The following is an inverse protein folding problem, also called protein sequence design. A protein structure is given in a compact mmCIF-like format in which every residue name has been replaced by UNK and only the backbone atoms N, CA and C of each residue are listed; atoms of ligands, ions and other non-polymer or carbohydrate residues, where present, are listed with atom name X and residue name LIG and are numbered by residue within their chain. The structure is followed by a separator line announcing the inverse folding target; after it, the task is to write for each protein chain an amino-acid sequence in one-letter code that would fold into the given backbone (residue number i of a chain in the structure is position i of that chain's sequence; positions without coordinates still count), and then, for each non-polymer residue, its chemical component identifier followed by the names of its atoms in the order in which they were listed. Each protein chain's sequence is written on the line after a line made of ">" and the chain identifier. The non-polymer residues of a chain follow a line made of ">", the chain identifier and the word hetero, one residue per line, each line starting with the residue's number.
data_IF_299548749559
#
_entry.id   IF_299548749559
#
_cell.length_a   1.000
_cell.length_b   1.000
_cell.length_c   1.000
_cell.angle_alpha   90.00
_cell.angle_beta   90.00
_cell.angle_gamma   90.00
#
_symmetry.space_group_name_H-M   'P 1'
#
loop_
_entity.id
_entity.type
_entity.pdbx_description
1 polymer ?
#
# COMPACT_ATOMS: atom_id res chain seq x y z
N UNK A 1 2.15 -13.90 -0.17
CA UNK A 1 2.35 -12.68 0.30
C UNK A 1 0.96 -11.67 -0.20
N UNK A 2 0.22 -11.22 0.54
CA UNK A 2 -0.44 -9.74 -0.04
C UNK A 2 0.04 -8.55 1.19
N UNK A 3 0.71 -7.87 0.70
CA UNK A 3 0.62 -6.19 1.06
C UNK A 3 -0.27 -5.10 0.48
N UNK A 4 -0.48 -4.28 1.22
CA UNK A 4 -1.76 -3.48 1.23
C UNK A 4 -1.01 -2.24 0.98
N UNK A 5 -1.31 -0.66 0.15
CA UNK A 5 -1.20 0.41 -0.52
C UNK A 5 -2.20 1.30 0.77
N UNK A 6 -1.38 2.57 0.55
CA UNK A 6 -1.90 3.72 1.40
C UNK A 6 -3.67 3.44 1.60
N UNK A 7 -4.34 3.99 0.05
CA UNK A 7 -5.69 3.44 -0.31
C UNK A 7 -6.00 2.48 0.58
N UNK A 8 -5.83 0.99 0.85
CA UNK A 8 -6.28 0.36 1.77
C UNK A 8 -6.07 0.56 3.54
N UNK A 9 -4.88 1.43 3.89
CA UNK A 9 -4.95 1.81 4.77
C UNK A 9 -5.84 3.03 5.37
N UNK A 10 -5.75 4.01 4.87
CA UNK A 10 -6.91 5.58 4.67
C UNK A 10 -8.97 4.52 5.02
N UNK A 11 -8.99 3.70 4.11
CA UNK A 11 -10.30 3.34 3.91
C UNK A 11 -10.43 2.19 5.17
N UNK A 12 -9.36 1.67 5.29
CA UNK A 12 -9.68 0.63 6.93
C UNK A 12 -9.49 2.02 7.88
N UNK A 13 -9.21 3.03 8.12
CA UNK A 13 -9.37 3.81 9.30
C UNK A 13 -10.39 4.83 9.47
N UNK A 14 -11.29 4.72 7.75
CA UNK A 14 -12.00 5.63 8.09
C UNK A 14 -13.54 5.07 7.97
N UNK A 15 -13.72 3.78 7.65
CA UNK A 15 -14.20 2.88 7.87
C UNK A 15 -14.83 2.70 8.87
N UNK A 16 -16.36 2.14 9.45
CA UNK A 16 -17.39 1.84 10.90
C UNK A 16 -17.37 0.40 10.92
N UNK A 17 -16.23 -0.47 10.24
CA UNK A 17 -16.48 -2.00 10.35
C UNK A 17 -17.46 -2.22 9.00
N UNK A 18 -17.71 -1.63 8.35
CA UNK A 18 -18.63 -1.78 6.98
C UNK A 18 -18.09 -1.18 5.75
N UNK A 19 -17.82 -1.74 4.86
CA UNK A 19 -17.36 -1.03 3.52
C UNK A 19 -16.04 -1.99 2.67
N UNK A 20 -15.71 -1.63 1.88
CA UNK A 20 -15.06 -2.78 0.79
C UNK A 20 -13.77 -3.06 1.38
N UNK A 21 -13.64 -2.65 2.55
CA UNK A 21 -12.03 -3.13 3.46
C UNK A 21 -12.93 -4.18 4.32
N UNK A 22 -13.41 -4.28 4.73
CA UNK A 22 -14.45 -4.85 6.08
C UNK A 22 -14.73 -6.30 5.06
N UNK A 23 -15.31 -6.25 4.06
CA UNK A 23 -15.41 -7.14 3.21
C UNK A 23 -14.74 -7.76 2.69
N UNK A 24 -13.33 -7.41 2.13
CA UNK A 24 -11.95 -7.64 2.23
C UNK A 24 -11.36 -8.87 2.98
N UNK A 25 -11.47 -7.96 4.67
CA UNK A 25 -10.85 -8.78 5.61
C UNK A 25 -11.66 -10.28 5.72
N UNK A 26 -12.76 -10.18 5.71
CA UNK A 26 -14.09 -10.84 5.92
C UNK A 26 -13.71 -12.44 5.38
N UNK A 27 -13.69 -11.79 3.59
CA UNK A 27 -13.18 -13.12 2.30
C UNK A 27 -12.13 -13.76 2.52
N UNK A 28 -10.85 -12.87 3.47
CA UNK A 28 -9.43 -13.01 3.18
C UNK A 28 -8.89 -13.70 4.90
N UNK A 29 -10.11 -14.15 5.61
CA UNK A 29 -9.70 -14.30 6.80
C UNK A 29 -8.40 -15.38 7.08
N UNK A 30 -7.47 -15.28 8.31
CA UNK A 30 -6.22 -16.25 8.58
C UNK A 30 -5.38 -16.19 7.39
N UNK A 31 -5.34 -14.59 6.73
CA UNK A 31 -3.96 -14.12 5.28
C UNK A 31 -2.94 -13.52 6.48
N UNK A 32 -2.12 -13.22 6.66
CA UNK A 32 -1.10 -12.20 7.30
C UNK A 32 -0.93 -11.34 5.86
N UNK A 33 -1.18 -9.87 5.98
CA UNK A 33 -1.48 -8.74 5.37
C UNK A 33 -0.18 -7.94 6.11
N UNK A 34 0.40 -7.14 4.72
CA UNK A 34 1.83 -6.47 5.26
C UNK A 34 1.72 -5.04 4.92
N UNK A 35 1.72 -4.11 5.37
CA UNK A 35 2.15 -2.71 5.51
C UNK A 35 2.94 -2.36 5.09
N UNK A 36 3.62 -1.72 3.94
CA UNK A 36 5.20 -0.99 3.63
C UNK A 36 4.96 0.07 3.96
N UNK A 37 6.11 0.03 4.36
CA UNK A 37 6.31 1.35 5.97
C UNK A 37 6.26 2.70 5.02
N UNK A 38 6.55 2.56 4.17
CA UNK A 38 6.06 4.12 2.67
C UNK A 38 4.59 4.13 3.18
N UNK A 39 3.54 3.26 3.03
CA UNK A 39 2.01 3.23 3.05
C UNK A 39 2.08 3.98 4.47
N UNK A 40 2.49 3.45 5.67
CA UNK A 40 2.15 4.02 6.91
C UNK A 40 2.98 5.83 7.14
N UNK A 41 4.07 6.27 6.46
CA UNK A 41 4.27 7.51 6.78
C UNK A 41 3.41 8.14 5.69
N UNK A 42 2.94 7.96 5.07
CA UNK A 42 1.89 8.59 3.71
C UNK A 42 0.73 8.85 5.08
N UNK A 43 0.17 7.81 5.32
CA UNK A 43 -1.13 7.51 6.13
C UNK A 43 -0.73 8.68 7.57
N UNK A 44 0.42 8.71 8.22
CA UNK A 44 0.76 8.90 9.02
C UNK A 44 0.87 10.47 9.07
N UNK A 45 1.30 11.15 7.69
CA UNK A 45 1.46 12.74 7.19
C UNK A 45 0.66 13.31 7.14
N UNK A 46 -0.57 12.44 6.06
CA UNK A 46 -1.76 12.48 5.97
C UNK A 46 -2.89 13.30 6.94
N UNK A 47 -2.40 12.46 8.25
CA UNK A 47 -3.88 12.55 9.32
C UNK A 47 -3.58 13.89 10.14
N UNK A 48 -1.82 13.67 10.02
CA UNK A 48 -1.26 15.02 11.01
C UNK A 48 -1.06 16.21 10.72
N UNK A 49 -0.79 16.55 9.60
CA UNK A 49 -0.45 17.48 8.75
C UNK A 49 -2.14 18.40 8.21
N UNK A 50 -3.08 17.04 7.73
CA UNK A 50 -4.41 17.67 7.32
C UNK A 50 -5.52 18.20 8.28
N UNK A 51 -5.72 17.97 9.68
CA UNK A 51 -6.57 18.11 10.28
C UNK A 51 -5.86 18.21 11.92
N UNK A 52 -4.81 17.79 12.14
CA UNK A 52 -4.24 17.62 13.32
C UNK A 52 -5.13 16.95 14.45
N UNK A 53 -6.27 15.70 13.76
CA UNK A 53 -6.55 14.90 14.74
C UNK A 53 -5.81 13.87 15.17
N UNK A 54 -5.75 13.04 16.16
CA UNK A 54 -4.94 11.94 17.00
C UNK A 54 -3.73 12.14 16.67
N UNK A 55 -2.74 10.84 17.08
CA UNK A 55 -1.61 10.64 17.34
C UNK A 55 -1.09 9.78 16.60
N UNK A 56 0.56 9.64 15.94
CA UNK A 56 1.17 9.16 15.26
C UNK A 56 0.93 7.29 15.89
N UNK A 57 1.00 7.76 17.62
CA UNK A 57 1.24 6.22 18.29
C UNK A 57 -0.41 5.67 18.06
N UNK A 58 -1.63 6.66 18.23
CA UNK A 58 -2.75 5.81 17.68
C UNK A 58 -3.45 5.34 16.42
N UNK A 59 -2.91 5.78 15.69
CA UNK A 59 -2.63 5.32 14.33
C UNK A 59 -1.36 4.01 14.26
N UNK A 60 -0.58 3.95 14.75
CA UNK A 60 0.44 3.29 14.97
C UNK A 60 -0.32 1.75 15.52
N UNK A 61 -0.96 2.01 16.89
CA UNK A 61 -2.06 0.86 17.28
C UNK A 61 -3.03 0.15 16.67
N UNK A 62 -3.62 1.45 15.66
CA UNK A 62 -4.74 0.86 15.06
C UNK A 62 -4.54 -0.12 14.21
N UNK A 63 -2.84 0.18 13.57
CA UNK A 63 -2.53 -0.67 12.16
C UNK A 63 -1.36 -1.74 12.51
N UNK A 64 -1.59 -1.81 14.31
CA UNK A 64 -0.71 -3.13 14.42
C UNK A 64 -1.11 -4.59 14.23
N UNK A 65 -1.84 -4.80 14.15
CA UNK A 65 -2.32 -5.93 13.03
C UNK A 65 -1.70 -6.44 11.95
N UNK A 66 -1.02 -5.29 11.34
CA UNK A 66 -0.30 -5.77 10.03
C UNK A 66 1.05 -5.21 10.14
N UNK A 67 1.42 -6.81 9.26
CA UNK A 67 3.08 -7.21 9.27
C UNK A 67 3.92 -5.90 8.84
N UNK A 68 5.02 -5.50 8.99
CA UNK A 68 5.58 -4.10 8.48
C UNK A 68 6.29 -4.61 7.24
N UNK A 69 6.25 -4.54 6.04
CA UNK A 69 7.17 -4.64 5.27
C UNK A 69 8.48 -2.93 4.76
N UNK A 70 9.73 -3.69 5.27
CA UNK A 70 10.57 -2.42 5.29
C UNK A 70 10.93 -2.04 3.82
N UNK A 71 11.28 -0.74 3.21
CA UNK A 71 12.00 -0.59 2.58
C UNK A 71 13.72 -0.65 2.65
N UNK A 72 13.63 -1.79 1.66
CA UNK A 72 15.47 -2.12 1.68
C UNK A 72 16.07 -1.59 0.30
N UNK A 73 17.48 -1.76 0.42
CA UNK A 73 18.03 -1.53 -0.68
C UNK A 73 17.90 -2.65 -2.09
N UNK A 74 17.63 -3.69 -1.82
CA UNK A 74 16.36 -4.21 -2.52
C UNK A 74 15.53 -3.32 -3.46
N UNK A 75 14.85 -3.29 -2.22
CA UNK A 75 13.13 -2.64 -3.10
C UNK A 75 13.83 -1.27 -3.38
N UNK A 76 14.78 -0.39 -3.53
CA UNK A 76 15.58 0.87 -4.08
C UNK A 76 15.56 0.76 -5.75
N UNK A 77 16.18 -0.75 -5.49
CA UNK A 77 16.64 -0.68 -6.89
C UNK A 77 15.62 -1.36 -7.51
N UNK A 78 15.03 -1.79 -6.84
CA UNK A 78 13.31 -2.61 -7.88
C UNK A 78 12.50 -1.16 -8.37
N UNK A 79 12.70 -0.55 -7.18
CA UNK A 79 11.66 0.78 -7.94
C UNK A 79 11.80 1.87 -9.39
N UNK A 80 13.75 1.48 -9.02
CA UNK A 80 14.55 2.08 -10.29
C UNK A 80 13.99 1.57 -11.83
N UNK A 81 14.00 -0.07 -11.24
CA UNK A 81 13.34 -0.63 -12.81
C UNK A 81 11.92 -0.37 -12.50
N UNK A 82 11.21 -0.65 -11.94
CA UNK A 82 9.58 -0.38 -12.13
C UNK A 82 9.64 1.24 -13.00
N UNK A 83 10.68 2.56 -12.51
CA UNK A 83 10.07 3.63 -12.86
C UNK A 83 10.75 3.54 -14.45
N UNK A 84 11.47 3.09 -14.59
CA UNK A 84 12.29 2.81 -16.09
C UNK A 84 11.26 2.25 -16.99
N UNK A 85 10.69 0.97 -16.22
CA UNK A 85 9.06 0.48 -17.59
C UNK A 85 8.57 1.34 -17.69
N UNK A 86 7.84 2.51 -16.47
CA UNK A 86 6.74 2.52 -17.04
C UNK A 86 7.02 4.28 -17.71
N UNK A 87 8.32 4.98 -17.29
CA UNK A 87 8.74 5.81 -18.71
C UNK A 87 8.93 5.09 -20.19
N UNK A 88 9.38 3.94 -20.07
CA UNK A 88 9.38 3.60 -21.46
C UNK A 88 8.26 3.12 -22.19
N UNK A 89 6.69 2.81 -21.27
CA UNK A 89 5.65 2.88 -21.73
C UNK A 89 4.69 4.05 -22.05
N UNK A 90 5.51 5.18 -21.60
CA UNK A 90 4.68 6.07 -21.64
C UNK A 90 3.70 6.65 -20.22
N UNK A 91 3.78 5.99 -19.25
CA UNK A 91 2.52 5.36 -18.15
C UNK A 91 3.24 6.11 -17.08
N UNK A 92 2.92 7.51 -16.59
CA UNK A 92 4.08 7.32 -15.45
C UNK A 92 2.96 7.58 -14.26
N UNK A 93 3.42 7.00 -13.27
CA UNK A 93 2.59 7.03 -11.68
C UNK A 93 3.57 7.88 -10.57
N UNK A 94 3.19 8.31 -9.76
CA UNK A 94 3.36 9.66 -8.84
C UNK A 94 4.59 8.50 -7.86
N UNK A 95 5.64 8.97 -7.78
CA UNK A 95 6.58 8.99 -6.92
C UNK A 95 6.86 7.56 -5.63
N UNK A 96 5.67 8.24 -5.06
CA UNK A 96 5.62 7.55 -3.87
C UNK A 96 4.74 6.03 -4.57
N UNK A 97 3.82 5.87 -5.29
CA UNK A 97 3.23 4.90 -5.49
C UNK A 97 4.45 3.60 -6.50
N UNK A 98 5.69 4.29 -7.24
CA UNK A 98 6.57 4.01 -7.87
C UNK A 98 7.39 3.17 -6.55
N UNK A 99 7.64 3.61 -5.40
CA UNK A 99 8.67 2.94 -4.86
C UNK A 99 8.15 1.80 -3.73
N UNK A 100 6.86 2.50 -3.43
CA UNK A 100 5.85 1.01 -3.13
C UNK A 100 5.42 0.07 -4.08
N UNK A 101 5.23 -0.13 -5.25
CA UNK A 101 5.37 -1.05 -6.67
C UNK A 101 6.56 -1.86 -6.80
N UNK A 102 7.50 -0.82 -6.45
CA UNK A 102 8.85 -1.32 -6.02
C UNK A 102 9.14 -2.21 -4.88
N UNK A 103 8.89 -2.05 -3.59
CA UNK A 103 9.21 -2.95 -2.61
C UNK A 103 8.01 -4.29 -2.91
N UNK A 104 6.97 -3.89 -3.01
CA UNK A 104 6.31 -5.35 -3.68
C UNK A 104 6.40 -5.95 -3.95
N UNK A 105 6.96 -5.73 -5.36
CA UNK A 105 7.50 -6.40 -6.76
C UNK A 105 8.48 -7.10 -5.65
N UNK A 106 9.46 -6.27 -5.21
CA UNK A 106 10.79 -7.03 -4.90
C UNK A 106 10.72 -8.60 -3.82
N UNK A 107 9.75 -8.14 -3.17
CA UNK A 107 9.38 -9.47 -2.56
C UNK A 107 8.60 -10.40 -2.96
N UNK A 108 8.02 -10.21 -4.22
CA UNK A 108 6.84 -11.20 -4.81
C UNK A 108 5.58 -11.32 -4.28
N UNK A 109 5.15 -10.10 -3.39
CA UNK A 109 3.50 -10.19 -3.01
C UNK A 109 3.02 -9.45 -4.02
N UNK A 110 1.61 -9.69 -3.64
CA UNK A 110 0.33 -9.12 -4.47
C UNK A 110 -0.02 -7.64 -3.68
N UNK A 111 -0.19 -6.85 -4.44
CA UNK A 111 -0.86 -5.49 -3.99
C UNK A 111 -2.28 -5.76 -3.84
N UNK A 112 -2.98 -4.94 -2.71
CA UNK A 112 -4.07 -5.40 -2.12
C UNK A 112 -4.56 -3.49 -2.30
N UNK A 113 -4.63 -3.15 -3.39
CA UNK A 113 -5.40 -1.40 -3.90
C UNK A 113 -6.53 -1.67 -4.45
N UNK A 114 -7.21 0.32 -4.13
CA UNK A 114 -8.25 0.11 -5.11
C UNK A 114 -8.08 1.49 -6.28
N UNK A 115 -6.28 1.76 -6.54
CA UNK A 115 -5.77 2.20 -7.05
C UNK A 115 -5.55 1.40 -8.54
N UNK A 116 -6.21 2.38 -9.73
CA UNK A 116 -6.32 1.20 -10.73
C UNK A 116 -4.84 1.98 -10.99
N UNK A 117 -3.75 2.78 -11.18
CA UNK A 117 -2.31 2.70 -11.52
C UNK A 117 -1.74 1.93 -11.67
N UNK A 118 -2.00 0.82 -10.29
CA UNK A 118 -0.99 -0.08 -10.51
C UNK A 118 -0.70 -0.89 -11.31
N UNK A 119 -1.64 -0.96 -11.89
CA UNK A 119 -1.92 -2.31 -13.34
C UNK A 119 -1.16 -1.66 -14.68
N UNK A 120 -0.12 -0.31 -14.04
CA UNK A 120 0.49 0.06 -15.31
C UNK A 120 1.62 -0.98 -15.03
N UNK A 121 2.03 -1.03 -14.00
CA UNK A 121 3.59 -1.76 -13.34
C UNK A 121 3.65 -3.37 -13.65
N UNK A 122 4.33 -3.60 -14.96
CA UNK A 122 4.68 -5.05 -15.37
C UNK A 122 5.39 -5.83 -14.33
N UNK A 123 4.71 -7.31 -14.64
CA UNK A 123 4.74 -8.25 -12.84
C UNK A 123 4.96 -7.95 -11.46
N UNK A 124 3.85 -6.67 -11.55
CA UNK A 124 3.26 -6.65 -10.56
C UNK A 124 1.86 -7.52 -10.43
N UNK A 125 1.44 -7.79 -9.59
CA UNK A 125 -0.36 -8.90 -8.98
C UNK A 125 -0.59 -7.81 -8.15
N UNK A 126 -2.07 -7.10 -8.92
CA UNK A 126 -2.76 -6.18 -7.98
C UNK A 126 -4.03 -6.78 -7.95
N UNK A 127 -4.54 -7.00 -6.38
CA UNK A 127 -5.63 -7.28 -6.22
C UNK A 127 -6.78 -5.94 -5.50
N UNK A 128 -7.47 -5.90 -6.47
CA UNK A 128 -9.01 -4.55 -6.39
C UNK A 128 -9.73 -5.12 -5.13
N UNK A 129 -9.46 -4.58 -4.03
CA UNK A 129 -10.97 -4.72 -3.20
C UNK A 129 -11.60 -3.97 -3.37
N UNK A 130 -11.98 -2.66 -4.34
CA UNK A 130 -12.87 -2.00 -3.88
C UNK A 130 -12.67 -1.60 -6.20
N UNK A 131 -13.99 -0.80 -5.75
CA UNK A 131 -13.97 -0.22 -7.67
C UNK A 131 -13.82 0.97 -7.33
#
# INVERSE_FOLDING_TARGET
>A
MKAVDTTFLVDYLTEDGEGPVAEFLGATENEPLYAPTLALNEVYRGVIFADGAGTVDDLSRRLEWLERLPFTEASAREAVAVERELKADGEPINRLDVLIAGVVREVGAELVTRDEHFRAVDSLEVVEYAE
#
